data_IF_503311710463
#
_entry.id   IF_503311710463
#
_cell.length_a   1.000
_cell.length_b   1.000
_cell.length_c   1.000
_cell.angle_alpha   90.00
_cell.angle_beta   90.00
_cell.angle_gamma   90.00
#
_symmetry.space_group_name_H-M   'P 1'
#
loop_
_entity.id
_entity.type
_entity.pdbx_description
1 polymer ?
#
# COMPACT_ATOMS: atom_id res chain seq x y z
N UNK A 1 -14.79 12.87 -8.80
CA UNK A 1 -13.34 13.23 -7.83
C UNK A 1 -12.69 11.96 -7.86
N UNK A 2 -11.76 11.63 -8.34
CA UNK A 2 -10.96 10.41 -8.37
C UNK A 2 -10.51 10.12 -6.73
N UNK A 3 -10.98 8.68 -6.42
CA UNK A 3 -10.47 8.49 -4.81
C UNK A 3 -8.60 8.09 -4.93
N UNK A 4 -8.00 8.31 -4.06
CA UNK A 4 -6.73 8.47 -4.20
C UNK A 4 -6.76 7.09 -3.37
N UNK A 5 -6.22 5.52 -3.81
CA UNK A 5 -6.09 4.91 -2.90
C UNK A 5 -5.11 4.39 -2.59
N UNK A 6 -4.44 4.40 -0.80
CA UNK A 6 -3.37 3.91 -0.07
C UNK A 6 -2.79 2.51 -0.45
N UNK A 7 -1.60 2.06 -0.49
CA UNK A 7 -0.83 0.62 -0.67
C UNK A 7 -0.55 0.59 1.21
N UNK A 8 -1.11 -0.88 1.02
CA UNK A 8 -1.07 -1.57 2.65
C UNK A 8 -0.57 -2.94 2.49
N UNK A 9 -0.28 -3.63 3.22
CA UNK A 9 0.30 -4.95 3.48
C UNK A 9 0.56 -5.62 4.43
N UNK A 10 0.09 -6.94 4.70
CA UNK A 10 0.30 -7.77 5.77
C UNK A 10 1.62 -8.03 6.60
N UNK A 11 2.31 -7.86 5.62
CA UNK A 11 3.40 -7.77 6.69
C UNK A 11 4.48 -6.77 5.63
N UNK A 12 5.54 -6.18 6.88
CA UNK A 12 6.64 -5.02 6.50
C UNK A 12 7.69 -5.01 7.01
N UNK A 13 8.61 -4.57 6.40
CA UNK A 13 9.95 -4.66 7.27
C UNK A 13 10.17 -3.46 7.27
N UNK A 14 10.65 -2.68 8.65
CA UNK A 14 10.91 -1.47 8.90
C UNK A 14 12.79 -1.36 8.65
N UNK A 15 12.67 -0.34 7.53
CA UNK A 15 14.69 -0.42 7.46
C UNK A 15 14.89 0.99 7.57
N UNK A 16 15.78 1.33 8.62
CA UNK A 16 16.05 3.06 9.62
C UNK A 16 17.10 3.03 8.36
N UNK A 17 17.31 4.36 7.78
CA UNK A 17 18.73 4.90 7.28
C UNK A 17 19.68 5.05 8.27
N UNK A 18 20.96 5.21 7.98
CA UNK A 18 21.95 5.34 8.50
C UNK A 18 21.82 6.89 9.30
N UNK A 19 22.27 6.73 10.21
CA UNK A 19 22.35 8.07 11.14
C UNK A 19 23.15 8.97 10.50
N UNK A 20 24.33 9.01 9.73
CA UNK A 20 24.62 10.38 8.85
C UNK A 20 23.84 10.88 8.14
N UNK A 21 22.73 10.65 7.63
CA UNK A 21 21.78 10.76 6.49
C UNK A 21 20.72 12.54 6.65
N UNK A 22 20.80 12.31 8.17
CA UNK A 22 20.12 13.09 8.83
C UNK A 22 18.39 12.75 9.32
N UNK A 23 18.15 11.09 8.57
CA UNK A 23 16.85 10.92 8.32
C UNK A 23 16.21 9.60 9.31
N UNK A 24 15.79 10.28 10.10
CA UNK A 24 14.89 9.50 11.35
C UNK A 24 13.86 8.53 10.85
N UNK A 25 13.13 8.64 10.03
CA UNK A 25 12.28 7.94 9.50
C UNK A 25 12.34 6.23 8.78
N UNK A 26 11.57 5.56 9.54
CA UNK A 26 12.23 3.92 8.67
C UNK A 26 11.80 4.12 7.41
N UNK A 27 11.95 3.42 6.56
CA UNK A 27 11.49 3.20 5.24
C UNK A 27 10.99 1.85 5.19
N UNK A 28 9.50 1.71 4.90
CA UNK A 28 8.80 0.83 4.84
C UNK A 28 8.65 -0.29 3.77
N UNK A 29 8.85 -1.29 3.68
CA UNK A 29 9.59 -2.57 2.71
C UNK A 29 8.46 -3.87 3.13
N UNK A 30 7.37 -3.72 1.77
CA UNK A 30 6.57 -4.68 1.91
C UNK A 30 6.83 -6.03 2.05
N UNK A 31 6.67 -7.05 2.40
CA UNK A 31 6.83 -8.38 2.71
C UNK A 31 6.02 -9.44 2.02
N UNK A 32 5.34 -8.86 1.76
CA UNK A 32 3.52 -9.88 1.36
C UNK A 32 3.29 -8.74 0.06
N UNK A 33 2.36 -9.40 -0.68
CA UNK A 33 1.73 -8.49 -1.35
C UNK A 33 0.92 -7.28 -1.27
N UNK A 34 1.06 -6.62 -1.82
CA UNK A 34 0.26 -5.10 -1.40
C UNK A 34 -1.06 -4.87 -2.49
N UNK A 35 -1.74 -4.80 -0.94
CA UNK A 35 -3.09 -4.12 -1.34
C UNK A 35 -3.64 -3.14 -1.87
N UNK A 36 -4.37 -2.32 -2.55
CA UNK A 36 -4.80 -1.12 -2.79
C UNK A 36 -6.24 -1.11 -1.61
N UNK A 37 -6.22 0.23 -1.14
CA UNK A 37 -7.14 0.44 0.45
C UNK A 37 -7.88 1.61 -0.03
N UNK A 38 -9.05 1.78 -0.22
CA UNK A 38 -9.87 2.84 0.41
C UNK A 38 -9.98 3.44 1.54
N UNK A 39 -11.13 4.63 1.17
CA UNK A 39 -10.96 5.57 2.65
C UNK A 39 -11.79 4.91 4.04
N UNK A 40 -12.29 3.59 3.68
CA UNK A 40 -12.84 3.29 4.30
C UNK A 40 -11.97 1.58 4.91
N UNK A 41 -11.01 1.69 4.73
CA UNK A 41 -9.87 0.73 5.32
C UNK A 41 -9.81 -0.42 4.88
N UNK A 42 -10.59 -0.62 3.38
CA UNK A 42 -11.44 -1.93 2.62
C UNK A 42 -10.37 -2.11 1.39
N UNK A 43 -9.46 -2.97 1.66
CA UNK A 43 -8.84 -3.48 -0.01
C UNK A 43 -10.17 -3.46 -1.07
N UNK A 44 -9.77 -2.83 -2.56
CA UNK A 44 -10.29 -3.22 -3.48
C UNK A 44 -10.49 -4.73 -3.65
N UNK A 45 -9.51 -5.71 -3.30
CA UNK A 45 -9.93 -6.81 -3.51
C UNK A 45 -11.17 -7.56 -2.88
N UNK A 46 -11.67 -6.83 -2.05
CA UNK A 46 -13.07 -7.50 -0.45
C UNK A 46 -11.75 -7.68 0.43
N UNK A 47 -10.91 -7.88 1.16
CA UNK A 47 -10.39 -8.17 1.99
C UNK A 47 -10.09 -6.78 3.12
N UNK A 48 -10.77 -7.11 4.45
CA UNK A 48 -10.22 -6.02 5.47
C UNK A 48 -8.81 -5.85 5.57
N UNK A 49 -8.97 -4.34 5.71
CA UNK A 49 -7.08 -3.67 5.69
C UNK A 49 -7.06 -3.69 7.47
N UNK A 50 -7.94 -4.13 8.36
CA UNK A 50 -7.16 -3.41 9.49
C UNK A 50 -6.26 -4.34 10.24
N UNK A 51 -5.97 -5.39 9.83
CA UNK A 51 -4.19 -6.08 10.34
C UNK A 51 -3.36 -5.91 9.45
N UNK A 52 -3.50 -5.11 8.07
CA UNK A 52 -2.30 -4.63 6.96
C UNK A 52 -1.75 -3.07 7.79
N UNK A 53 -0.46 -2.78 7.57
CA UNK A 53 0.51 -2.06 8.11
C UNK A 53 0.71 -0.66 6.51
N UNK A 54 0.26 0.46 6.64
CA UNK A 54 0.49 1.74 5.70
C UNK A 54 1.82 1.38 5.41
N UNK A 55 1.98 1.46 4.16
CA UNK A 55 3.18 1.68 3.29
C UNK A 55 3.90 3.33 3.14
N UNK A 56 2.66 3.99 3.33
CA UNK A 56 3.01 5.52 3.09
C UNK A 56 2.63 6.00 1.63
N UNK A 57 2.29 4.99 0.91
CA UNK A 57 2.76 5.37 -0.56
C UNK A 57 1.10 5.11 -1.54
N UNK A 58 0.55 5.99 -2.13
CA UNK A 58 -0.35 6.00 -3.05
C UNK A 58 -0.27 4.18 -3.76
N UNK A 59 -1.33 3.69 -4.01
CA UNK A 59 -1.48 2.62 -5.00
C UNK A 59 -0.82 2.76 -6.36
N UNK A 60 -0.96 3.90 -6.84
CA UNK A 60 0.48 3.89 -8.41
C UNK A 60 1.78 3.83 -7.73
N UNK A 61 1.97 4.10 -7.07
CA UNK A 61 3.43 4.11 -6.68
C UNK A 61 4.12 2.70 -6.56
N UNK A 62 3.58 1.98 -6.17
CA UNK A 62 3.60 0.79 -6.05
C UNK A 62 4.03 -0.48 -7.16
N UNK A 63 5.41 -0.80 -6.98
CA UNK A 63 5.61 -1.37 -8.50
C UNK A 63 4.99 -2.80 -8.49
N UNK A 64 4.45 -2.75 -10.13
CA UNK A 64 3.91 -3.56 -10.23
C UNK A 64 4.14 -5.16 -10.03
N UNK A 65 5.41 -5.90 -9.78
CA UNK A 65 5.24 -6.79 -9.36
C UNK A 65 5.12 -7.15 -7.88
N UNK A 66 4.95 -6.31 -7.05
CA UNK A 66 4.38 -6.43 -5.92
C UNK A 66 2.88 -6.38 -5.54
N UNK A 67 2.32 -5.61 -6.80
CA UNK A 67 1.03 -5.75 -6.47
C UNK A 67 -0.07 -6.90 -6.61
N UNK A 68 -1.18 -6.60 -5.50
CA UNK A 68 -1.97 -7.83 -5.58
C UNK A 68 -2.52 -7.97 -6.76
N UNK A 69 -2.76 -9.21 -7.22
CA UNK A 69 -3.69 -9.43 -8.77
C UNK A 69 -5.05 -9.22 -9.28
N UNK A 70 -6.01 -9.40 -8.08
CA UNK A 70 -7.60 -8.63 -7.86
C UNK A 70 -7.15 -7.32 -7.63
N UNK A 71 -6.65 -6.82 -6.53
CA UNK A 71 -6.57 -5.14 -6.43
C UNK A 71 -6.00 -4.48 -7.68
N UNK A 72 -4.83 -5.43 -8.40
CA UNK A 72 -4.52 -4.43 -9.55
C UNK A 72 -5.53 -4.37 -10.21
N UNK A 73 -6.51 -5.78 -10.32
CA UNK A 73 -7.51 -5.65 -11.67
C UNK A 73 -8.99 -4.80 -11.43
N UNK A 74 -8.98 -4.64 -9.94
CA UNK A 74 -10.41 -3.47 -8.85
C UNK A 74 -10.06 -2.20 -9.37
N UNK A 75 -8.81 -1.90 -8.82
CA UNK A 75 -8.65 -0.53 -8.66
C UNK A 75 -8.80 0.50 -9.27
N UNK A 76 -8.32 0.13 -11.18
CA UNK A 76 -9.06 1.01 -12.10
C UNK A 76 -10.72 1.84 -12.02
N UNK A 77 -10.96 0.53 -11.82
CA UNK A 77 -13.11 0.92 -11.42
C UNK A 77 -12.75 1.12 -10.16
N UNK A 78 -12.44 1.04 -9.33
CA UNK A 78 -12.30 1.84 -7.97
C UNK A 78 -12.52 3.26 -7.66
N UNK A 79 -10.84 3.38 -8.72
CA UNK A 79 -10.58 5.11 -8.80
C UNK A 79 -11.11 5.82 -9.76
N UNK A 80 -11.98 5.24 -10.85
CA UNK A 80 -13.00 5.98 -11.46
C UNK A 80 -14.11 6.71 -11.24
N UNK A 81 -14.73 5.89 -9.98
CA UNK A 81 -16.07 7.13 -9.41
C UNK A 81 -15.71 8.12 -8.25
#
# INVERSE_FOLDING_TARGET
>A
MSVRLRAKAHAVELVYPQPSAGVTSPVVIPLSRVHAVDADDLAVCGRSAETMFDLRLTWDSVDSGLKCPRCDQAAPMAAQN
#
